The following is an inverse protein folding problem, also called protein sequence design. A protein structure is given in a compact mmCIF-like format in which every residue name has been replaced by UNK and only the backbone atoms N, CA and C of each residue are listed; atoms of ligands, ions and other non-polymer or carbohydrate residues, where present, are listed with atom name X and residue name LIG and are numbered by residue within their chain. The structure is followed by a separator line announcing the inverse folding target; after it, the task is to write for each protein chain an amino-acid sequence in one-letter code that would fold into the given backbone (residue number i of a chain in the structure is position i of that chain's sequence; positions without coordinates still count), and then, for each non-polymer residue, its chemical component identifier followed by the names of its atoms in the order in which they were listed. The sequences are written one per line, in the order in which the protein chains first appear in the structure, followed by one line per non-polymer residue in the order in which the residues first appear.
data_IF_528138535953
#
_entry.id   IF_528138535953
#
_cell.length_a   1.000
_cell.length_b   1.000
_cell.length_c   1.000
_cell.angle_alpha   90.00
_cell.angle_beta   90.00
_cell.angle_gamma   90.00
#
_symmetry.space_group_name_H-M   'P 1'
#
loop_
_entity.id
_entity.type
_entity.pdbx_description
1 polymer ?
#
# COMPACT_ATOMS: atom_id res chain seq x y z
N UNK A 1 -17.30 5.98 2.33
CA UNK A 1 -16.40 5.44 2.18
C UNK A 1 -15.44 6.62 1.41
N UNK A 2 -14.38 7.22 1.89
CA UNK A 2 -13.40 7.70 1.51
C UNK A 2 -12.48 6.95 0.89
N UNK A 3 -12.18 7.60 -0.26
CA UNK A 3 -10.99 7.12 -1.60
C UNK A 3 -9.80 6.47 -0.52
N UNK A 4 -8.96 7.26 0.65
CA UNK A 4 -8.46 6.77 1.66
C UNK A 4 -8.94 5.59 2.15
N UNK A 5 -10.10 5.22 2.74
CA UNK A 5 -10.35 4.28 3.62
C UNK A 5 -10.32 3.55 2.44
N UNK A 6 -11.07 3.18 1.23
CA UNK A 6 -11.26 2.57 0.57
C UNK A 6 -9.44 1.83 0.36
N UNK A 7 -8.78 2.72 -0.38
CA UNK A 7 -7.16 2.08 -0.38
C UNK A 7 -6.70 1.53 0.22
N UNK A 8 -6.35 2.15 1.99
CA UNK A 8 -6.18 1.46 3.23
C UNK A 8 -6.76 0.18 3.10
N UNK A 9 -8.00 -0.15 3.00
CA UNK A 9 -8.56 -1.48 3.37
C UNK A 9 -8.19 -2.40 1.92
N UNK A 10 -8.34 -2.17 1.50
CA UNK A 10 -8.41 -3.37 0.58
C UNK A 10 -6.63 -3.60 -0.04
N UNK A 11 -5.88 -2.44 0.02
CA UNK A 11 -4.40 -2.42 0.25
C UNK A 11 -3.93 -3.50 1.39
N UNK A 12 -4.48 -3.02 2.74
CA UNK A 12 -4.17 -4.02 4.13
C UNK A 12 -4.72 -5.62 3.54
N UNK A 13 -5.85 -5.71 3.31
CA UNK A 13 -6.43 -7.06 2.67
C UNK A 13 -5.46 -7.86 1.86
N UNK A 14 -4.89 -6.77 0.50
CA UNK A 14 -4.27 -7.56 -0.17
C UNK A 14 -2.90 -8.26 -0.07
N UNK A 15 -2.11 -7.40 0.88
CA UNK A 15 -0.92 -7.42 1.27
C UNK A 15 -0.65 -8.81 2.29
N UNK A 16 -1.93 -8.86 3.35
CA UNK A 16 -2.23 -10.32 4.02
C UNK A 16 -2.48 -11.56 3.16
N UNK A 17 -3.27 -11.08 2.22
CA UNK A 17 -3.54 -12.64 1.47
C UNK A 17 -1.85 -12.85 0.93
N UNK A 18 -1.23 -12.27 0.84
CA UNK A 18 0.42 -12.36 -0.20
C UNK A 18 0.81 -12.59 1.30
N UNK A 19 0.87 -12.49 2.11
CA UNK A 19 1.52 -13.24 3.33
C UNK A 19 2.13 -12.42 4.33
N UNK A 20 2.03 -10.82 4.07
CA UNK A 20 3.00 -9.72 5.00
C UNK A 20 2.04 -10.01 6.35
N UNK A 21 2.64 -9.50 7.53
CA UNK A 21 2.13 -9.66 8.26
C UNK A 21 1.90 -8.72 8.64
N UNK A 22 0.32 -8.56 9.36
CA UNK A 22 -0.70 -7.85 9.57
C UNK A 22 -0.11 -6.43 10.27
N UNK A 23 1.13 -6.26 10.91
CA UNK A 23 1.74 -4.68 10.91
C UNK A 23 2.25 -3.96 9.82
N UNK A 24 3.07 -4.78 8.85
CA UNK A 24 3.78 -4.64 8.09
C UNK A 24 2.76 -3.99 6.82
N UNK A 25 1.41 -5.45 6.82
CA UNK A 25 0.44 -5.00 5.97
C UNK A 25 -0.08 -3.06 6.36
N UNK A 26 -0.63 -3.00 7.37
CA UNK A 26 -1.24 -1.94 8.10
C UNK A 26 -0.20 -0.78 7.55
N UNK A 27 1.17 -0.74 7.59
CA UNK A 27 1.99 0.23 7.57
C UNK A 27 2.18 0.69 6.51
N UNK A 28 2.21 -1.05 5.16
CA UNK A 28 2.20 -1.16 3.88
C UNK A 28 0.98 0.33 3.49
N UNK A 29 -0.24 0.07 4.18
CA UNK A 29 -0.94 0.66 3.46
C UNK A 29 -1.10 2.14 3.95
N UNK A 30 -0.99 2.71 5.30
CA UNK A 30 -0.92 3.68 5.31
C UNK A 30 -0.02 4.48 4.31
N UNK A 31 1.48 4.03 4.18
CA UNK A 31 2.23 4.71 3.30
C UNK A 31 1.50 4.79 1.81
N UNK A 32 0.63 3.85 1.32
CA UNK A 32 -0.20 4.17 0.04
C UNK A 32 -1.10 5.21 0.32
N UNK A 33 -1.85 5.26 1.31
CA UNK A 33 -3.14 6.62 1.49
C UNK A 33 -2.15 7.79 1.50
N UNK A 34 -0.69 8.18 2.03
CA UNK A 34 -0.05 9.39 1.78
C UNK A 34 0.46 9.26 0.48
N UNK A 35 0.60 8.43 -0.36
CA UNK A 35 1.39 8.59 -2.11
C UNK A 35 -0.04 8.98 -2.05
N UNK A 36 -1.56 8.30 -1.81
CA UNK A 36 -2.57 8.72 -2.76
C UNK A 36 -2.84 10.31 -2.31
N UNK A 37 -2.99 10.80 -1.22
CA UNK A 37 -2.67 12.39 -1.36
C UNK A 37 -1.76 13.07 -1.53
N UNK A 38 -0.29 13.20 -2.00
CA UNK A 38 0.23 13.39 -2.56
C UNK A 38 0.98 13.30 -4.33
N UNK A 39 -0.12 12.35 -4.39
CA UNK A 39 -0.24 11.81 -6.42
C UNK A 39 -1.49 12.88 -6.59
N UNK A 40 -0.97 13.23 -7.60
CA UNK A 40 -2.37 14.89 -8.42
C UNK A 40 -2.64 14.36 -9.39
N UNK A 41 -1.57 13.14 -9.67
CA UNK A 41 -2.34 11.94 -10.88
C UNK A 41 -1.67 10.57 -11.09
N UNK A 42 -2.56 9.65 -11.25
CA UNK A 42 -1.98 8.10 -11.35
C UNK A 42 -0.59 8.16 -12.73
N UNK A 43 0.16 7.14 -12.38
CA UNK A 43 0.76 6.61 -13.04
C UNK A 43 0.34 6.50 -14.90
N UNK A 44 -0.79 6.15 -14.84
CA UNK A 44 -1.44 5.80 -15.85
C UNK A 44 -2.90 5.70 -15.68
N UNK A 45 -3.87 6.26 -17.10
CA UNK A 45 -4.95 6.40 -16.43
C UNK A 45 -6.01 5.08 -15.81
N UNK A 46 -6.56 5.46 -14.82
CA UNK A 46 -7.40 4.47 -13.75
C UNK A 46 -6.38 3.56 -13.20
N UNK A 47 -4.82 3.49 -12.75
CA UNK A 47 -4.03 3.25 -11.96
C UNK A 47 -3.41 3.34 -11.05
N UNK A 48 -4.43 4.36 -10.43
CA UNK A 48 -3.85 4.73 -9.23
C UNK A 48 -3.61 3.79 -8.00
N UNK A 49 -4.39 2.87 -8.06
CA UNK A 49 -4.63 1.91 -6.65
C UNK A 49 -3.30 1.06 -6.94
N UNK A 50 -2.91 0.55 -8.28
CA UNK A 50 -2.23 -0.53 -8.52
C UNK A 50 -0.57 0.44 -8.16
N UNK A 51 -0.38 2.05 -8.15
CA UNK A 51 0.77 2.37 -7.54
C UNK A 51 0.70 2.57 -6.26
N UNK A 52 -0.37 2.55 -5.39
CA UNK A 52 -0.81 2.38 -4.30
C UNK A 52 -0.38 1.01 -3.46
N UNK A 53 -0.70 -0.14 -4.12
CA UNK A 53 -0.52 -1.44 -4.11
C UNK A 53 1.29 -1.49 -4.08
N UNK A 54 1.81 -1.00 -5.12
CA UNK A 54 3.26 -0.91 -5.27
C UNK A 54 3.79 -0.34 -4.27
N UNK A 55 3.65 0.94 -3.88
CA UNK A 55 4.68 1.21 -2.90
C UNK A 55 4.30 0.77 -1.40
N UNK A 56 2.96 0.44 -1.26
CA UNK A 56 2.44 -0.42 -0.35
C UNK A 56 3.23 -1.78 0.23
N UNK A 57 3.97 -2.97 -1.00
CA UNK A 57 4.47 -4.01 -1.32
C UNK A 57 6.23 -3.47 -1.13
N UNK A 58 6.47 -2.28 -1.07
CA UNK A 58 8.04 -1.82 -0.90
C UNK A 58 8.27 -1.40 0.35
N UNK A 59 7.15 -1.08 0.67
CA UNK A 59 7.69 -0.54 2.79
C UNK A 59 7.01 -2.10 3.20
N UNK A 60 6.33 -2.73 3.19
CA UNK A 60 6.18 -4.31 3.47
C UNK A 60 7.08 -4.70 3.26
N UNK A 61 7.98 -5.09 1.99
CA UNK A 61 9.00 -5.82 1.60
C UNK A 61 10.13 -5.41 2.50
N UNK A 62 10.94 -3.73 2.96
CA UNK A 62 11.37 -2.90 3.38
C UNK A 62 11.73 -4.21 4.87
N UNK A 63 10.72 -4.39 5.14
CA UNK A 63 10.28 -4.85 6.67
C UNK A 63 11.22 -6.51 6.82
N UNK A 64 11.02 -7.06 5.61
CA UNK A 64 11.69 -8.41 5.00
C UNK A 64 13.27 -8.23 4.84
N UNK A 65 13.93 -7.21 4.87
CA UNK A 65 15.13 -7.18 4.98
C UNK A 65 16.31 -6.96 5.27
N UNK A 66 16.28 -7.00 6.94
CA UNK A 66 16.70 -6.41 8.25
C UNK A 66 17.24 -8.03 8.87
N UNK A 67 16.93 -8.79 8.87
CA UNK A 67 17.77 -9.69 9.09
C UNK A 67 18.70 -10.48 8.16
N UNK A 68 20.41 -9.87 8.65
CA UNK A 68 21.44 -10.39 7.83
C UNK A 68 22.39 -9.69 8.81
#
# INVERSE_FOLDING_TARGET
MSPQEFIHKNITSELIKLGYDENAAMTGADMAVDHYRRCSQASRKGRIFDDCLYIAKQWAGKHKSKQK
#
